data_IF_988220216818
#
_entry.id   IF_988220216818
#
_cell.length_a   1.000
_cell.length_b   1.000
_cell.length_c   1.000
_cell.angle_alpha   90.00
_cell.angle_beta   90.00
_cell.angle_gamma   90.00
#
_symmetry.space_group_name_H-M   'P 1'
#
loop_
_entity.id
_entity.type
_entity.pdbx_description
1 polymer ?
#
# COMPACT_ATOMS: atom_id res chain seq x y z
N UNK A 1 16.94 -21.74 -17.93
CA UNK A 1 16.24 -21.50 -19.09
C UNK A 1 17.09 -20.29 -19.73
N UNK A 2 17.84 -20.18 -21.13
CA UNK A 2 18.85 -18.99 -21.28
C UNK A 2 18.02 -18.81 -22.87
N UNK A 3 16.98 -17.84 -23.01
CA UNK A 3 16.19 -17.92 -24.33
C UNK A 3 16.97 -16.31 -24.63
N UNK A 4 17.13 -16.04 -26.28
CA UNK A 4 17.24 -14.91 -26.60
C UNK A 4 16.69 -14.26 -26.40
N UNK A 5 15.99 -12.91 -26.31
CA UNK A 5 14.91 -12.23 -26.91
C UNK A 5 15.18 -11.34 -27.67
N UNK A 6 14.45 -11.30 -28.85
CA UNK A 6 14.27 -9.79 -29.67
C UNK A 6 13.08 -8.93 -29.12
N UNK A 7 13.62 -8.09 -29.43
CA UNK A 7 12.15 -6.55 -29.17
C UNK A 7 12.09 -5.66 -30.68
N UNK A 8 10.61 -5.45 -30.96
CA UNK A 8 10.37 -4.50 -32.42
C UNK A 8 9.50 -3.45 -31.12
N UNK A 9 10.00 -2.24 -31.40
CA UNK A 9 9.14 -0.80 -31.41
C UNK A 9 8.98 -0.21 -32.19
N UNK A 10 7.96 0.52 -32.27
CA UNK A 10 7.85 1.93 -33.00
C UNK A 10 8.36 3.10 -32.37
N UNK A 11 9.47 3.65 -32.72
CA UNK A 11 9.61 5.38 -32.36
C UNK A 11 8.84 6.13 -32.29
N UNK A 12 8.59 6.77 -31.21
CA UNK A 12 7.56 8.03 -31.18
C UNK A 12 7.50 8.94 -32.04
N UNK A 13 8.59 9.77 -32.14
CA UNK A 13 8.99 10.75 -33.23
C UNK A 13 9.29 10.57 -34.68
N UNK A 14 9.87 9.68 -34.94
CA UNK A 14 9.69 9.54 -36.18
C UNK A 14 9.27 8.49 -37.24
N UNK A 15 8.10 7.61 -36.20
CA UNK A 15 7.40 6.88 -36.61
C UNK A 15 7.94 5.44 -37.38
N UNK A 16 9.27 5.29 -37.14
CA UNK A 16 9.78 4.10 -37.57
C UNK A 16 10.06 2.61 -36.93
N UNK A 17 10.01 1.57 -37.34
CA UNK A 17 9.91 0.23 -36.79
C UNK A 17 11.49 -0.18 -36.52
N UNK A 18 11.68 -0.49 -35.22
CA UNK A 18 13.24 -0.85 -34.95
C UNK A 18 12.99 -2.61 -34.43
N UNK A 19 14.08 -3.05 -35.24
CA UNK A 19 14.11 -3.93 -34.02
C UNK A 19 15.45 -4.20 -33.30
N UNK A 20 15.16 -4.50 -32.17
CA UNK A 20 16.45 -4.38 -30.83
C UNK A 20 17.01 -6.16 -30.66
N UNK A 21 18.05 -6.08 -31.10
CA UNK A 21 18.80 -7.78 -30.60
C UNK A 21 19.96 -7.10 -30.13
N UNK A 22 20.58 -8.57 -29.15
CA UNK A 22 21.69 -8.25 -28.28
C UNK A 22 22.71 -7.46 -29.00
N UNK A 23 23.32 -7.87 -30.16
CA UNK A 23 24.23 -7.54 -31.31
C UNK A 23 24.05 -5.76 -31.64
N UNK A 24 22.49 -5.52 -32.34
CA UNK A 24 22.39 -4.74 -32.87
C UNK A 24 20.78 -4.16 -32.95
N UNK A 25 20.40 -2.68 -33.68
CA UNK A 25 19.19 -2.30 -33.76
C UNK A 25 19.48 -1.87 -35.23
N UNK A 26 18.34 -2.35 -35.48
CA UNK A 26 17.91 -2.26 -37.22
C UNK A 26 16.62 -1.79 -37.38
N UNK A 27 16.26 -1.14 -38.41
CA UNK A 27 15.15 -0.66 -39.00
C UNK A 27 14.91 -1.68 -39.60
N UNK A 28 13.10 -2.19 -39.31
CA UNK A 28 12.50 -2.53 -40.06
C UNK A 28 11.05 -2.18 -40.47
N UNK A 29 10.72 -3.14 -41.38
CA UNK A 29 9.15 -2.71 -42.07
C UNK A 29 8.13 -3.02 -41.02
N UNK A 30 7.02 -2.38 -41.12
CA UNK A 30 5.62 -2.83 -40.27
C UNK A 30 4.73 -3.97 -40.52
N UNK A 31 4.80 -4.32 -41.59
CA UNK A 31 4.52 -5.72 -42.67
C UNK A 31 5.03 -6.75 -41.86
N UNK A 32 6.71 -6.72 -42.19
CA UNK A 32 7.56 -7.79 -41.03
C UNK A 32 7.24 -7.67 -39.79
N UNK A 33 7.36 -6.78 -39.06
CA UNK A 33 6.12 -6.86 -38.10
C UNK A 33 5.22 -7.38 -37.13
N UNK A 34 4.15 -7.27 -37.99
CA UNK A 34 3.07 -7.52 -38.30
C UNK A 34 2.85 -9.05 -38.26
N UNK A 35 3.82 -9.69 -39.20
CA UNK A 35 4.06 -11.20 -39.47
C UNK A 35 4.79 -11.87 -37.84
N UNK A 36 4.59 -11.35 -37.23
CA UNK A 36 5.57 -12.14 -36.21
C UNK A 36 4.32 -12.13 -34.66
N UNK A 37 4.21 -13.61 -34.03
CA UNK A 37 3.80 -13.68 -32.93
C UNK A 37 4.83 -12.75 -31.70
N UNK A 38 4.02 -11.98 -30.91
CA UNK A 38 5.12 -11.54 -29.57
C UNK A 38 4.29 -12.29 -28.28
N UNK A 39 5.48 -12.71 -27.92
CA UNK A 39 5.28 -13.60 -26.48
C UNK A 39 4.49 -12.31 -25.71
N UNK A 40 4.92 -11.24 -25.29
CA UNK A 40 4.51 -9.86 -24.26
C UNK A 40 4.61 -8.75 -25.68
N UNK A 41 3.37 -7.93 -25.54
CA UNK A 41 2.89 -7.03 -26.72
C UNK A 41 2.61 -5.79 -25.45
N UNK A 42 3.36 -4.09 -25.93
CA UNK A 42 3.27 -3.26 -24.86
C UNK A 42 2.76 -2.46 -26.11
N UNK A 43 1.36 -1.53 -25.90
CA UNK A 43 0.57 -0.72 -26.54
C UNK A 43 0.20 0.25 -25.90
N UNK A 44 0.27 1.82 -26.67
CA UNK A 44 -0.22 3.36 -25.50
C UNK A 44 -1.72 2.84 -26.44
N UNK A 45 -2.61 3.06 -25.74
CA UNK A 45 -3.83 3.06 -25.92
C UNK A 45 -4.08 4.58 -26.30
N UNK A 46 -4.66 5.34 -27.82
CA UNK A 46 -5.01 6.56 -27.80
C UNK A 46 -5.90 6.70 -26.80
N UNK A 47 -5.60 7.94 -26.06
CA UNK A 47 -6.39 8.51 -25.37
C UNK A 47 -7.52 9.48 -25.89
N UNK A 48 -8.89 8.83 -25.59
CA UNK A 48 -9.78 9.58 -25.79
C UNK A 48 -10.39 10.61 -25.79
N UNK A 49 -11.08 11.52 -26.46
CA UNK A 49 -11.31 12.94 -25.83
C UNK A 49 -12.12 13.38 -24.56
N UNK A 50 -12.67 12.07 -24.81
CA UNK A 50 -13.83 12.34 -23.38
C UNK A 50 -12.51 12.15 -21.97
N UNK A 51 -11.45 11.12 -22.24
CA UNK A 51 -10.69 10.93 -21.09
C UNK A 51 -9.89 12.19 -21.06
N UNK A 52 -9.09 12.39 -22.28
CA UNK A 52 -8.59 13.69 -21.87
C UNK A 52 -9.10 15.01 -21.41
N UNK A 53 -9.96 15.31 -21.75
CA UNK A 53 -11.04 16.43 -20.53
C UNK A 53 -11.41 16.20 -19.35
N UNK A 54 -11.17 14.55 -18.87
CA UNK A 54 -11.49 14.17 -17.12
C UNK A 54 -9.84 14.54 -16.56
N UNK A 55 -9.06 14.41 -17.33
CA UNK A 55 -7.37 14.46 -16.65
C UNK A 55 -6.76 15.94 -16.97
N UNK A 56 -7.76 16.52 -18.32
CA UNK A 56 -7.46 18.60 -18.02
C UNK A 56 -8.20 18.98 -16.73
N UNK A 57 -9.50 18.16 -16.45
CA UNK A 57 -10.58 18.49 -15.14
C UNK A 57 -9.46 18.62 -14.15
N UNK A 58 -8.98 17.19 -14.13
CA UNK A 58 -8.61 16.65 -12.60
C UNK A 58 -6.98 17.90 -12.31
N UNK A 59 -6.27 18.20 -12.92
CA UNK A 59 -5.35 19.04 -13.19
C UNK A 59 -5.99 20.50 -12.29
N UNK A 60 -7.17 21.36 -13.19
CA UNK A 60 -7.69 22.35 -12.54
C UNK A 60 -8.44 22.41 -11.55
N UNK A 61 -8.79 21.16 -10.71
CA UNK A 61 -9.41 20.99 -9.74
C UNK A 61 -8.34 20.69 -8.76
N UNK A 62 -7.16 19.92 -8.83
CA UNK A 62 -6.44 20.14 -8.02
C UNK A 62 -6.00 21.43 -7.93
N UNK A 63 -5.72 22.17 -8.82
CA UNK A 63 -5.21 23.45 -8.90
C UNK A 63 -5.87 24.42 -7.70
N UNK A 64 -7.25 24.02 -7.76
CA UNK A 64 -8.27 24.92 -7.37
C UNK A 64 -8.50 24.94 -5.94
N UNK A 65 -8.10 23.50 -5.45
CA UNK A 65 -8.06 22.84 -4.08
C UNK A 65 -7.11 23.03 -3.47
N UNK A 66 -5.84 23.91 -3.82
CA UNK A 66 -4.56 23.96 -3.69
C UNK A 66 -4.91 25.92 -3.04
N UNK A 67 -5.76 26.48 -3.33
CA UNK A 67 -6.27 27.72 -3.35
C UNK A 67 -7.42 28.04 -2.37
N UNK A 68 -7.37 29.23 -1.78
CA UNK A 68 -8.68 29.95 -0.49
C UNK A 68 -9.86 29.88 -1.55
N UNK A 69 -10.32 28.55 -0.84
CA UNK A 69 -12.33 29.48 -1.57
C UNK A 69 -13.00 28.71 -0.62
N UNK A 70 -14.28 29.26 -0.79
CA UNK A 70 -15.69 28.77 -0.36
C UNK A 70 -16.01 27.69 -0.92
N UNK A 71 -15.42 27.23 -2.11
CA UNK A 71 -16.02 26.00 -2.39
C UNK A 71 -16.17 24.50 -1.77
N UNK A 72 -16.93 24.16 -1.10
CA UNK A 72 -17.17 22.41 -0.62
C UNK A 72 -15.72 21.61 -1.08
N UNK A 73 -14.59 21.21 -0.30
CA UNK A 73 -13.49 20.35 -1.08
C UNK A 73 -14.04 19.15 -0.50
N UNK A 74 -13.53 18.24 -1.54
CA UNK A 74 -13.70 16.27 -0.74
C UNK A 74 -11.79 15.94 -1.29
N UNK A 75 -11.61 14.83 -0.26
CA UNK A 75 -9.98 14.58 -0.55
C UNK A 75 -10.24 13.00 -1.35
N UNK A 76 -9.17 12.95 -2.40
CA UNK A 76 -9.12 11.81 -2.87
C UNK A 76 -7.36 11.37 -3.00
N UNK A 77 -7.49 9.90 -3.29
CA UNK A 77 -5.41 9.67 -3.01
C UNK A 77 -5.09 10.02 -4.09
N UNK A 78 -3.69 11.01 -3.70
CA UNK A 78 -2.60 11.17 -4.90
C UNK A 78 -2.33 10.13 -5.75
N UNK A 79 -2.39 8.81 -5.08
CA UNK A 79 -1.55 8.00 -5.79
C UNK A 79 -2.79 7.04 -7.11
N UNK A 80 -4.17 7.40 -6.85
CA UNK A 80 -5.48 7.06 -7.78
C UNK A 80 -5.34 8.23 -8.52
N UNK A 81 -5.00 9.75 -8.17
CA UNK A 81 -5.02 10.74 -9.29
C UNK A 81 -3.61 10.23 -10.37
N UNK A 82 -2.75 10.19 -9.62
CA UNK A 82 -1.48 9.68 -10.17
C UNK A 82 -2.05 8.51 -11.68
N UNK A 83 -2.46 7.84 -11.38
CA UNK A 83 -3.09 6.38 -12.06
C UNK A 83 -4.07 6.93 -12.92
N UNK A 84 -4.82 7.57 -13.00
CA UNK A 84 -5.83 8.60 -13.52
C UNK A 84 -4.77 9.29 -14.88
N UNK A 85 -3.96 10.09 -14.51
CA UNK A 85 -2.96 11.02 -15.40
C UNK A 85 -2.52 10.25 -16.95
N UNK A 86 -1.82 8.66 -15.65
CA UNK A 86 -1.05 7.77 -16.97
C UNK A 86 -1.32 6.23 -17.08
N UNK A 87 -2.52 6.05 -16.56
CA UNK A 87 -2.99 4.60 -17.10
C UNK A 87 -4.24 4.93 -18.01
N UNK A 88 -4.64 3.69 -18.61
CA UNK A 88 -5.99 3.56 -19.70
C UNK A 88 -7.01 3.54 -18.65
N UNK A 89 -6.66 2.70 -17.68
CA UNK A 89 -7.74 3.05 -16.30
C UNK A 89 -7.21 3.09 -15.40
N UNK A 90 -7.69 4.00 -14.32
CA UNK A 90 -7.06 4.03 -13.37
C UNK A 90 -7.68 3.22 -11.95
N UNK A 91 -8.89 2.16 -12.50
CA UNK A 91 -9.80 1.56 -11.02
C UNK A 91 -10.42 2.26 -10.22
N UNK A 92 -11.56 1.33 -9.37
CA UNK A 92 -12.00 2.46 -8.32
C UNK A 92 -11.18 3.16 -7.18
N UNK A 93 -11.75 4.38 -7.28
CA UNK A 93 -11.08 5.28 -5.95
C UNK A 93 -11.16 4.46 -4.61
N UNK A 94 -9.81 4.13 -4.12
CA UNK A 94 -9.70 3.52 -3.19
C UNK A 94 -8.88 4.20 -1.93
N UNK A 95 -9.78 4.38 -0.53
CA UNK A 95 -8.97 5.35 0.30
C UNK A 95 -8.69 4.17 1.52
N UNK A 96 -9.01 3.29 1.37
CA UNK A 96 -9.23 2.01 2.70
C UNK A 96 -7.69 1.99 3.58
N UNK A 97 -6.42 2.53 2.83
CA UNK A 97 -5.33 1.87 3.69
C UNK A 97 -5.02 2.87 4.75
N UNK A 98 -5.93 4.06 5.16
CA UNK A 98 -5.85 5.10 5.73
C UNK A 98 -6.57 5.70 6.54
N UNK A 99 -8.09 4.88 6.33
CA UNK A 99 -8.86 5.71 6.66
C UNK A 99 -9.97 4.54 7.77
N UNK A 100 -10.25 4.80 8.52
CA UNK A 100 -11.39 4.07 9.97
C UNK A 100 -12.59 3.86 9.19
N UNK A 101 -13.54 2.91 9.89
CA UNK A 101 -14.13 2.91 9.77
C UNK A 101 -15.90 3.95 10.01
N UNK A 102 -15.12 5.00 10.42
CA UNK A 102 -16.02 6.46 10.15
C UNK A 102 -15.53 7.01 9.66
N UNK A 103 -14.60 6.66 8.56
CA UNK A 103 -13.96 7.74 7.84
C UNK A 103 -13.07 9.10 7.49
N UNK A 104 -12.32 8.97 8.79
CA UNK A 104 -11.38 9.53 9.53
C UNK A 104 -10.01 8.98 9.46
N UNK A 105 -9.05 9.63 9.65
CA UNK A 105 -7.35 9.63 9.42
C UNK A 105 -7.07 9.87 10.79
N UNK A 106 -6.11 8.57 11.21
CA UNK A 106 -5.67 9.20 12.85
C UNK A 106 -4.82 10.40 12.66
N UNK A 107 -4.71 10.34 14.10
CA UNK A 107 -3.96 12.25 14.10
C UNK A 107 -2.79 11.62 14.27
N UNK A 108 -1.87 10.43 14.34
CA UNK A 108 -0.42 9.99 13.85
C UNK A 108 0.00 10.03 12.22
N UNK A 109 -1.11 9.46 11.81
CA UNK A 109 -1.14 9.59 10.58
C UNK A 109 -1.62 10.83 9.54
N UNK A 110 -1.76 12.35 10.06
CA UNK A 110 -2.32 13.46 9.76
C UNK A 110 -1.52 14.18 8.74
N UNK A 111 -0.30 14.01 9.21
CA UNK A 111 0.72 14.43 7.65
C UNK A 111 0.92 13.99 7.09
N UNK A 112 0.80 12.36 6.65
CA UNK A 112 1.15 11.71 6.00
C UNK A 112 0.24 11.38 5.06
N UNK A 113 -1.15 11.80 5.58
CA UNK A 113 -2.65 11.55 4.79
C UNK A 113 -2.23 13.36 4.08
N UNK A 114 -2.36 14.17 4.55
CA UNK A 114 -2.26 15.54 4.17
C UNK A 114 -1.29 15.23 2.70
N UNK A 115 -0.23 14.45 2.51
CA UNK A 115 0.95 14.01 1.57
C UNK A 115 0.28 13.04 0.59
N UNK A 116 -0.77 12.51 1.33
CA UNK A 116 -1.07 11.05 0.59
C UNK A 116 -2.56 11.16 -0.40
N UNK A 117 -3.16 12.12 0.18
CA UNK A 117 -4.40 12.47 -0.45
C UNK A 117 -4.10 14.12 -0.98
N UNK A 118 -4.84 14.30 -1.75
CA UNK A 118 -5.11 15.62 -2.83
C UNK A 118 -6.61 16.13 -2.19
N UNK A 119 -7.14 17.67 -2.24
CA UNK A 119 -8.01 18.16 -2.53
C UNK A 119 -8.66 18.91 -3.86
N UNK A 120 -9.55 18.09 -3.92
CA UNK A 120 -10.82 18.60 -5.26
C UNK A 120 -11.92 19.15 -4.89
N UNK A 121 -12.79 19.87 -5.88
CA UNK A 121 -13.99 20.32 -5.30
C UNK A 121 -15.34 18.94 -5.66
N UNK A 122 -16.33 19.37 -4.42
CA UNK A 122 -17.24 18.10 -4.26
C UNK A 122 -17.63 17.60 -5.31
N UNK A 123 -18.13 18.46 -6.21
CA UNK A 123 -18.86 18.36 -7.99
C UNK A 123 -17.74 17.59 -8.81
N UNK A 124 -16.49 18.03 -8.60
CA UNK A 124 -16.01 16.87 -9.37
C UNK A 124 -15.64 15.06 -8.71
N UNK A 125 -15.50 15.49 -7.47
CA UNK A 125 -14.96 13.99 -6.79
C UNK A 125 -16.63 13.43 -7.08
N UNK A 126 -17.68 13.55 -6.87
CA UNK A 126 -18.92 13.21 -7.05
C UNK A 126 -18.61 12.36 -8.61
N UNK A 127 -18.32 13.31 -9.74
CA UNK A 127 -18.27 12.72 -11.31
C UNK A 127 -16.74 11.74 -11.00
N UNK A 128 -15.82 11.93 -10.32
CA UNK A 128 -15.43 10.58 -10.59
C UNK A 128 -15.48 9.60 -9.75
N UNK A 129 -16.45 9.38 -9.16
CA UNK A 129 -17.08 8.50 -8.33
C UNK A 129 -18.24 7.52 -9.47
N UNK A 130 -18.83 8.85 -9.75
CA UNK A 130 -19.57 7.97 -10.89
C UNK A 130 -19.07 7.59 -12.19
N UNK A 131 -17.73 7.95 -12.75
CA UNK A 131 -17.15 7.67 -13.76
C UNK A 131 -16.57 6.14 -13.13
N UNK A 132 -15.88 5.97 -12.29
CA UNK A 132 -14.77 4.91 -12.08
C UNK A 132 -15.30 4.13 -10.47
N UNK A 133 -16.32 4.42 -10.23
CA UNK A 133 -16.73 3.96 -8.65
C UNK A 133 -15.95 3.85 -7.15
N UNK A 134 -16.05 3.19 -6.14
CA UNK A 134 -15.11 3.40 -5.35
C UNK A 134 -15.82 4.52 -4.03
N UNK A 135 -14.57 4.75 -3.63
CA UNK A 135 -15.06 5.16 -2.32
C UNK A 135 -14.64 4.45 -0.89
N UNK A 136 -14.86 4.87 0.12
CA UNK A 136 -15.99 6.75 0.30
C UNK A 136 -14.54 7.70 -0.50
N UNK A 137 -15.60 8.60 -0.86
CA UNK A 137 -15.08 10.08 -0.68
C UNK A 137 -15.02 11.39 0.66
N UNK A 138 -13.65 11.43 1.07
CA UNK A 138 -13.78 11.80 2.55
C UNK A 138 -13.87 13.57 2.37
N UNK A 139 -14.68 13.97 3.37
CA UNK A 139 -14.67 15.52 3.61
C UNK A 139 -14.07 16.05 4.66
N UNK A 140 -13.23 15.62 5.01
CA UNK A 140 -12.10 15.84 6.16
C UNK A 140 -11.14 14.99 6.12
N UNK A 141 -9.98 15.54 5.82
CA UNK A 141 -8.69 14.72 6.86
C UNK A 141 -8.45 14.54 8.25
N UNK A 142 -9.93 15.62 9.17
CA UNK A 142 -9.56 15.72 10.70
C UNK A 142 -9.33 14.26 11.42
N UNK A 143 -8.15 14.45 12.32
CA UNK A 143 -8.19 12.96 13.36
C UNK A 143 -9.14 12.15 13.65
N UNK A 144 -9.84 11.21 13.43
CA UNK A 144 -10.67 10.66 14.69
C UNK A 144 -10.18 10.37 16.09
N UNK A 145 -10.68 10.88 16.92
CA UNK A 145 -10.04 10.53 18.84
C UNK A 145 -10.22 8.90 18.60
N UNK A 146 -10.82 7.99 18.62
CA UNK A 146 -11.08 6.71 18.86
C UNK A 146 -9.68 6.70 18.42
N UNK A 147 -9.45 6.69 17.03
CA UNK A 147 -8.49 5.99 16.34
C UNK A 147 -6.74 6.22 17.11
N UNK A 148 -6.82 7.72 17.00
CA UNK A 148 -5.62 8.38 17.41
C UNK A 148 -5.55 7.62 19.04
N UNK A 149 -6.36 7.64 19.81
CA UNK A 149 -6.10 7.13 21.05
C UNK A 149 -5.87 5.37 20.93
N UNK A 150 -6.37 4.78 19.87
CA UNK A 150 -5.99 3.69 19.68
C UNK A 150 -4.49 3.42 19.21
N UNK A 151 -4.50 4.22 18.27
CA UNK A 151 -2.83 3.92 17.46
C UNK A 151 -1.58 4.39 18.86
N UNK A 152 -1.73 5.63 18.92
CA UNK A 152 -1.32 5.75 20.11
C UNK A 152 -0.71 4.87 21.21
N UNK A 153 -1.79 4.36 21.85
CA UNK A 153 -2.12 3.32 22.43
C UNK A 153 -1.28 2.34 21.98
N UNK A 154 -1.08 1.78 20.88
CA UNK A 154 -0.78 0.31 20.70
C UNK A 154 0.97 0.81 20.01
N UNK A 155 1.26 2.29 19.40
CA UNK A 155 2.69 2.52 19.97
C UNK A 155 3.16 2.61 20.99
N UNK A 156 2.89 3.34 21.60
CA UNK A 156 3.00 2.67 23.39
C UNK A 156 3.41 1.69 23.86
N UNK A 157 2.90 0.47 23.49
CA UNK A 157 2.84 -1.15 23.51
C UNK A 157 3.67 -1.17 23.29
N UNK A 158 4.37 -1.09 21.69
CA UNK A 158 5.02 -1.60 20.86
C UNK A 158 6.61 -0.91 21.19
N UNK A 159 6.80 0.04 21.85
CA UNK A 159 7.98 0.79 21.83
C UNK A 159 8.40 0.23 23.36
N UNK A 160 7.46 -0.12 24.51
CA UNK A 160 7.54 -0.54 25.63
C UNK A 160 8.21 -1.91 25.67
N UNK A 161 7.26 -3.03 25.04
CA UNK A 161 7.79 -4.21 24.31
C UNK A 161 9.44 -3.98 23.59
N UNK A 162 9.33 -3.32 22.97
CA UNK A 162 10.69 -3.61 21.89
C UNK A 162 11.69 -3.39 23.21
N UNK A 163 11.56 -2.09 23.89
CA UNK A 163 12.59 -1.91 25.03
C UNK A 163 12.65 -2.66 25.91
N UNK A 164 11.59 -3.44 26.70
CA UNK A 164 11.71 -4.66 27.14
C UNK A 164 12.77 -5.85 26.58
N UNK A 165 12.48 -6.25 25.84
CA UNK A 165 12.97 -7.21 24.83
C UNK A 165 14.29 -6.65 24.94
N UNK A 166 14.62 -5.75 24.38
CA UNK A 166 16.25 -5.54 23.90
C UNK A 166 17.02 -5.37 25.04
N UNK A 167 16.63 -5.01 26.38
CA UNK A 167 16.78 -4.89 27.47
C UNK A 167 18.14 -6.41 28.15
N UNK A 168 16.09 -7.59 27.76
CA UNK A 168 16.71 -9.27 28.41
C UNK A 168 16.96 -9.74 27.73
N UNK A 169 17.22 -9.23 26.38
CA UNK A 169 17.44 -10.30 25.07
C UNK A 169 19.46 -10.27 25.37
N UNK A 170 19.92 -11.63 26.45
CA UNK A 170 21.01 -11.66 26.63
C UNK A 170 21.51 -13.13 25.97
N UNK A 171 23.04 -13.19 25.24
CA UNK A 171 22.63 -14.91 24.96
C UNK A 171 24.00 -15.60 26.20
N UNK A 172 24.02 -14.37 27.16
CA UNK A 172 24.84 -14.65 27.81
C UNK A 172 24.23 -14.90 29.74
N UNK A 173 24.67 -16.30 30.35
CA UNK A 173 24.03 -16.81 31.15
C UNK A 173 24.82 -16.79 32.44
N UNK A 174 24.30 -16.37 34.00
CA UNK A 174 25.51 -16.74 35.17
C UNK A 174 24.82 -17.49 35.63
N UNK A 175 25.43 -18.60 36.27
CA UNK A 175 25.36 -19.78 37.59
C UNK A 175 24.29 -19.31 38.57
N UNK A 176 22.81 -19.48 38.75
CA UNK A 176 21.80 -19.52 39.95
C UNK A 176 21.18 -18.21 39.36
N UNK A 177 21.15 -18.24 38.24
CA UNK A 177 19.90 -17.08 37.47
C UNK A 177 18.89 -18.03 36.90
N UNK A 178 17.24 -17.80 37.00
CA UNK A 178 16.80 -18.87 36.49
C UNK A 178 16.01 -18.54 35.10
N UNK A 179 14.98 -19.02 34.49
CA UNK A 179 14.97 -19.04 33.04
C UNK A 179 13.65 -18.94 32.57
N UNK A 180 12.91 -17.97 31.73
CA UNK A 180 11.53 -18.16 31.35
C UNK A 180 11.46 -18.35 29.84
N UNK A 181 10.72 -19.65 30.03
CA UNK A 181 10.48 -19.93 28.63
C UNK A 181 9.05 -19.17 27.79
N UNK A 182 9.82 -19.06 26.89
CA UNK A 182 8.46 -18.15 25.14
C UNK A 182 8.17 -19.31 24.41
N UNK A 183 7.20 -19.71 24.05
CA UNK A 183 7.01 -20.37 22.72
C UNK A 183 7.71 -19.52 21.21
N UNK A 184 8.88 -20.24 20.70
CA UNK A 184 9.89 -19.94 19.38
C UNK A 184 8.60 -19.34 18.20
N UNK A 185 7.35 -19.93 18.19
CA UNK A 185 6.62 -19.88 16.86
C UNK A 185 5.90 -18.23 17.34
N UNK A 186 5.57 -17.86 18.46
CA UNK A 186 4.81 -16.89 19.14
C UNK A 186 6.04 -15.44 18.96
N UNK A 187 7.39 -15.54 19.24
CA UNK A 187 8.35 -15.28 19.39
C UNK A 187 8.72 -14.84 18.06
N UNK A 188 8.99 -15.53 17.14
CA UNK A 188 9.11 -15.32 15.51
C UNK A 188 7.97 -14.32 15.20
N UNK A 189 6.35 -14.69 15.49
CA UNK A 189 5.48 -13.95 15.06
C UNK A 189 5.40 -12.44 15.36
N UNK A 190 6.23 -12.19 16.44
CA UNK A 190 6.12 -11.10 17.48
C UNK A 190 7.78 -10.22 16.66
N UNK A 191 8.35 -10.60 16.54
CA UNK A 191 9.54 -10.27 15.39
C UNK A 191 9.03 -10.06 14.31
N UNK A 192 7.98 -10.54 13.48
CA UNK A 192 8.04 -10.64 12.16
C UNK A 192 7.38 -9.23 12.03
N UNK A 193 6.00 -8.81 13.19
CA UNK A 193 5.32 -8.00 13.34
C UNK A 193 6.06 -6.86 14.02
N UNK A 194 6.89 -6.60 14.51
CA UNK A 194 8.25 -5.38 14.91
C UNK A 194 8.53 -5.08 13.65
N UNK A 195 9.02 -5.96 12.65
CA UNK A 195 9.90 -5.54 11.72
C UNK A 195 8.82 -5.02 10.63
N UNK A 196 7.89 -5.33 10.11
CA UNK A 196 6.86 -5.40 9.52
C UNK A 196 6.57 -3.77 9.40
N UNK A 197 6.10 -3.48 10.84
CA UNK A 197 5.52 -1.86 11.12
C UNK A 197 6.92 -0.77 11.44
N UNK A 198 7.86 -1.22 11.22
CA UNK A 198 8.79 -0.25 10.94
C UNK A 198 9.38 0.35 9.44
N UNK A 199 8.90 -0.44 8.54
CA UNK A 199 9.40 -0.01 7.08
C UNK A 199 7.82 0.88 6.45
N UNK A 200 6.55 0.35 6.99
CA UNK A 200 5.44 0.97 6.17
C UNK A 200 5.15 2.34 7.42
N UNK A 201 5.22 2.14 8.54
CA UNK A 201 4.98 3.27 9.83
C UNK A 201 3.86 2.61 10.63
N UNK A 202 3.33 3.59 11.13
CA UNK A 202 2.41 3.72 11.96
C UNK A 202 0.65 3.19 11.00
N UNK A 203 0.22 2.59 10.34
CA UNK A 203 -1.13 2.05 9.65
C UNK A 203 -1.70 1.53 10.50
N UNK A 204 -3.34 2.06 10.53
CA UNK A 204 -4.63 1.74 11.22
C UNK A 204 -4.52 -0.22 10.58
N UNK A 205 -4.55 -0.56 9.50
CA UNK A 205 -4.10 -1.53 8.93
C UNK A 205 -2.93 -2.59 9.18
N UNK A 206 -1.92 -2.04 10.31
CA UNK A 206 -1.06 -3.19 10.68
C UNK A 206 -1.22 -3.89 11.54
N UNK A 207 -2.72 -3.29 12.32
CA UNK A 207 -3.28 -3.52 13.72
C UNK A 207 -3.87 -5.20 13.40
N UNK A 208 -4.26 -5.49 12.06
CA UNK A 208 -4.33 -6.78 11.92
C UNK A 208 -3.20 -8.22 12.51
N UNK A 209 -2.04 -8.00 12.44
CA UNK A 209 -1.04 -8.87 12.51
C UNK A 209 -0.37 -8.88 14.06
N UNK A 210 -1.16 -8.50 14.90
CA UNK A 210 -1.13 -8.63 16.18
C UNK A 210 -0.70 -10.08 16.67
N UNK A 211 0.75 -10.41 17.33
CA UNK A 211 0.86 -11.62 17.55
C UNK A 211 0.05 -12.09 18.73
N UNK A 212 -0.93 -11.69 19.20
CA UNK A 212 -1.95 -11.64 20.51
C UNK A 212 -1.11 -12.26 21.69
N UNK A 213 -1.90 -12.60 23.12
CA UNK A 213 -1.20 -13.07 24.04
C UNK A 213 -0.11 -13.86 23.78
N UNK A 214 0.38 -13.64 24.72
CA UNK A 214 1.71 -15.20 25.00
C UNK A 214 1.54 -16.24 24.80
N UNK A 215 1.71 -17.23 23.83
CA UNK A 215 0.96 -18.49 24.19
C UNK A 215 2.05 -19.81 24.01
N UNK A 216 2.36 -20.69 25.10
CA UNK A 216 3.32 -21.34 25.67
C UNK A 216 2.50 -22.54 25.40
N UNK A 217 1.47 -23.10 25.22
CA UNK A 217 0.73 -23.98 24.98
C UNK A 217 1.55 -25.03 24.60
N UNK A 218 2.44 -24.80 23.80
CA UNK A 218 3.19 -25.99 22.53
C UNK A 218 4.11 -26.35 23.75
N UNK A 219 5.09 -25.65 24.51
CA UNK A 219 6.12 -25.98 25.22
C UNK A 219 5.48 -27.05 26.52
N UNK A 220 4.22 -26.99 26.44
CA UNK A 220 3.68 -27.86 27.60
C UNK A 220 3.25 -29.44 27.11
N UNK A 221 3.52 -30.30 27.13
CA UNK A 221 3.08 -31.76 27.15
C UNK A 221 1.18 -31.84 27.95
N UNK A 222 0.21 -31.42 27.40
CA UNK A 222 -1.13 -31.78 28.17
C UNK A 222 -0.84 -33.21 28.62
N UNK A 223 -0.56 -33.75 29.83
CA UNK A 223 -0.22 -35.30 30.27
C UNK A 223 -2.09 -35.41 30.63
N UNK A 224 -2.88 -36.38 29.65
CA UNK A 224 -4.00 -36.15 29.76
C UNK A 224 -3.61 -37.53 31.16
N UNK A 225 -4.60 -37.73 31.88
CA UNK A 225 -4.74 -37.91 33.21
C UNK A 225 -4.31 -39.57 32.88
N UNK A 226 -3.36 -40.31 32.97
CA UNK A 226 -3.41 -41.73 32.97
C UNK A 226 -4.47 -42.42 33.71
N UNK A 227 -4.95 -43.46 33.52
CA UNK A 227 -6.54 -43.69 34.38
C UNK A 227 -6.09 -44.43 35.18
N UNK A 228 -6.49 -44.16 36.41
CA UNK A 228 -5.82 -45.03 37.84
C UNK A 228 -6.45 -46.60 37.07
N UNK A 229 -4.23 -47.04 37.68
CA UNK A 229 -4.82 -48.20 37.90
C UNK A 229 -5.48 -49.07 38.93
N UNK A 230 -6.04 -50.22 38.49
CA UNK A 230 -7.63 -50.78 39.27
C UNK A 230 -6.42 -51.75 40.07
#
# INVERSE_FOLDING_TARGET
GSGHYVAYCRHEETDEWLEYDDAKVTKVDSAQVAGFEAYVLFYQKVASPARANVVAELLRAVQEGQSPGDTPMVYIPRQWAVKLQYMSHPGPISTYTMVCPDKCVSEVEKEDAEQRYIPVPLEFGKKLKTLYGGGPLLSSLEPCEKCSNYVKAYLRRRAAEQALVTKYDTKDIKDGEYWYMVDAVWVNNWKSYIKKAHLDGPSLADTSDDPGPIDNSRLVEIVKSRKPCK
#
